data_IF_806616607022
#
_entry.id   IF_806616607022
#
_cell.length_a   1.000
_cell.length_b   1.000
_cell.length_c   1.000
_cell.angle_alpha   90.00
_cell.angle_beta   90.00
_cell.angle_gamma   90.00
#
_symmetry.space_group_name_H-M   'P 1'
#
loop_
_entity.id
_entity.type
_entity.pdbx_description
1 polymer ?
#
# COMPACT_ATOMS: atom_id res chain seq x y z
N UNK A 1 16.70 -63.71 25.98
CA UNK A 1 17.57 -62.53 26.63
C UNK A 1 16.71 -61.34 25.57
N UNK A 2 16.01 -60.50 26.47
CA UNK A 2 14.95 -59.50 25.55
C UNK A 2 15.96 -58.24 25.61
N UNK A 3 16.54 -57.84 24.15
CA UNK A 3 16.93 -56.22 23.98
C UNK A 3 15.79 -55.59 24.15
N UNK A 4 14.98 -54.66 25.10
CA UNK A 4 14.60 -53.44 24.58
C UNK A 4 15.02 -52.32 23.64
N UNK A 5 14.41 -51.88 22.19
CA UNK A 5 15.51 -50.85 22.26
C UNK A 5 14.46 -49.61 22.79
N UNK A 6 15.10 -48.98 23.56
CA UNK A 6 14.61 -47.46 23.75
C UNK A 6 14.40 -46.52 22.60
N UNK A 7 13.70 -46.15 22.22
CA UNK A 7 13.42 -45.20 20.93
C UNK A 7 12.96 -43.79 21.83
N UNK A 8 13.86 -43.63 21.94
CA UNK A 8 13.82 -41.39 21.73
C UNK A 8 13.44 -40.62 21.27
N UNK A 9 11.83 -40.40 21.76
CA UNK A 9 11.02 -39.34 21.25
C UNK A 9 11.78 -38.37 20.93
N UNK A 10 11.96 -37.59 19.61
CA UNK A 10 12.50 -36.35 19.81
C UNK A 10 11.93 -35.17 20.14
N UNK A 11 11.98 -34.30 21.21
CA UNK A 11 10.90 -33.66 21.45
C UNK A 11 11.10 -32.14 20.70
N UNK A 12 10.24 -32.29 19.24
CA UNK A 12 10.16 -31.34 18.28
C UNK A 12 9.38 -30.41 18.76
N UNK A 13 8.42 -30.29 19.95
CA UNK A 13 7.45 -29.03 20.59
C UNK A 13 8.64 -27.90 20.96
N UNK A 14 9.76 -27.82 20.92
CA UNK A 14 10.56 -27.20 21.63
C UNK A 14 11.33 -26.13 20.22
N UNK A 15 11.38 -27.08 19.38
CA UNK A 15 11.44 -26.25 17.98
C UNK A 15 10.81 -25.68 17.19
N UNK A 16 9.37 -26.10 17.21
CA UNK A 16 8.17 -25.24 16.44
C UNK A 16 7.69 -24.19 17.16
N UNK A 17 8.20 -24.00 18.73
CA UNK A 17 7.78 -22.97 19.92
C UNK A 17 8.93 -21.74 19.60
N UNK A 18 10.35 -22.06 19.43
CA UNK A 18 10.94 -21.02 18.89
C UNK A 18 11.37 -20.80 17.85
N UNK A 19 11.07 -21.21 16.86
CA UNK A 19 10.74 -20.69 15.39
C UNK A 19 9.28 -19.52 15.37
N UNK A 20 8.64 -20.05 16.25
CA UNK A 20 7.21 -19.32 16.50
C UNK A 20 7.60 -17.90 16.60
N UNK A 21 8.44 -17.95 17.68
CA UNK A 21 8.66 -16.39 18.20
C UNK A 21 9.50 -16.10 17.93
N UNK A 22 10.35 -16.39 17.04
CA UNK A 22 11.31 -15.58 15.93
C UNK A 22 10.96 -15.15 14.46
N UNK A 23 9.73 -15.71 14.31
CA UNK A 23 8.91 -15.41 13.66
C UNK A 23 8.07 -14.03 13.91
N UNK A 24 7.63 -14.22 15.08
CA UNK A 24 6.80 -12.76 15.64
C UNK A 24 7.60 -11.86 16.05
N UNK A 25 8.81 -12.27 16.47
CA UNK A 25 9.89 -10.95 16.83
C UNK A 25 10.32 -10.47 15.34
N UNK A 26 10.23 -11.28 14.07
CA UNK A 26 11.03 -10.83 13.05
C UNK A 26 9.73 -9.86 12.16
N UNK A 27 8.47 -10.27 12.80
CA UNK A 27 7.46 -9.63 12.12
C UNK A 27 7.31 -8.18 12.77
N UNK A 28 7.33 -8.01 14.02
CA UNK A 28 7.08 -7.06 14.61
C UNK A 28 8.47 -6.18 14.21
N UNK A 29 9.61 -6.52 14.04
CA UNK A 29 10.32 -5.57 13.50
C UNK A 29 10.62 -4.71 12.18
N UNK A 30 9.61 -5.66 11.58
CA UNK A 30 9.52 -5.18 10.35
C UNK A 30 8.42 -4.61 10.22
N UNK A 31 7.47 -4.47 10.82
CA UNK A 31 5.86 -3.49 11.36
C UNK A 31 6.49 -2.23 12.46
N UNK A 32 7.57 -2.38 13.16
CA UNK A 32 8.07 -1.27 12.99
C UNK A 32 9.15 -0.23 12.45
N UNK A 33 10.11 -1.63 12.11
CA UNK A 33 10.82 -0.37 10.42
C UNK A 33 9.74 0.16 9.64
N UNK A 34 8.78 -1.01 9.13
CA UNK A 34 7.91 0.11 8.02
C UNK A 34 7.56 1.60 8.47
N UNK A 35 6.74 1.68 9.67
CA UNK A 35 6.39 2.87 10.50
C UNK A 35 7.28 3.96 10.70
N UNK A 36 8.78 3.31 10.73
CA UNK A 36 9.97 4.59 11.01
C UNK A 36 10.26 5.16 9.75
N UNK A 37 10.13 4.05 8.25
CA UNK A 37 10.44 4.40 7.14
C UNK A 37 9.72 5.25 6.27
N UNK A 38 8.05 5.01 6.52
CA UNK A 38 7.27 5.70 6.35
C UNK A 38 6.63 7.33 6.71
N UNK A 39 7.44 7.00 8.27
CA UNK A 39 7.13 8.51 8.89
C UNK A 39 8.39 9.42 7.70
N UNK A 40 9.72 8.74 8.42
CA UNK A 40 10.81 9.68 8.01
C UNK A 40 11.71 9.45 6.68
N UNK A 41 11.33 8.77 5.96
CA UNK A 41 11.69 7.93 4.69
C UNK A 41 13.09 7.41 5.01
N UNK A 42 14.13 7.15 4.22
CA UNK A 42 15.35 6.12 4.09
C UNK A 42 16.35 6.51 3.69
N UNK A 43 16.29 7.92 3.13
CA UNK A 43 17.51 8.44 2.16
C UNK A 43 18.69 8.70 3.42
N UNK A 44 17.95 9.58 4.12
CA UNK A 44 18.81 10.48 5.25
C UNK A 44 19.08 9.51 6.49
N UNK A 45 18.78 8.26 6.74
CA UNK A 45 18.56 7.43 7.70
C UNK A 45 19.93 6.46 7.63
N UNK A 46 21.08 6.46 8.35
CA UNK A 46 22.03 5.71 8.31
C UNK A 46 21.19 4.50 9.08
N UNK A 47 22.33 3.11 9.10
CA UNK A 47 22.26 1.82 9.82
C UNK A 47 22.06 1.81 10.89
N UNK A 48 23.15 2.84 11.63
CA UNK A 48 23.00 2.92 12.99
C UNK A 48 21.84 3.90 13.31
N UNK A 49 21.37 4.63 12.54
CA UNK A 49 20.43 5.54 13.71
C UNK A 49 19.33 4.55 13.15
N UNK A 50 19.03 3.39 12.19
CA UNK A 50 17.40 3.07 12.43
C UNK A 50 17.62 1.70 14.10
N UNK A 51 18.64 1.26 13.75
CA UNK A 51 18.93 0.31 14.84
C UNK A 51 18.75 0.49 16.37
N UNK A 52 19.85 2.19 16.78
CA UNK A 52 19.06 2.87 17.72
C UNK A 52 17.94 3.27 17.98
N UNK A 53 16.94 3.79 17.00
CA UNK A 53 15.73 3.67 17.30
C UNK A 53 14.63 2.64 17.17
N UNK A 54 14.82 1.38 16.81
CA UNK A 54 14.23 0.22 16.74
C UNK A 54 14.77 -0.62 17.80
N UNK A 55 15.96 -0.19 18.71
CA UNK A 55 17.03 -0.89 19.55
C UNK A 55 16.83 -2.13 19.46
N UNK A 56 17.58 -2.42 18.36
CA UNK A 56 18.00 -3.97 17.85
C UNK A 56 19.69 -3.64 17.43
N UNK A 57 20.52 -4.83 16.91
CA UNK A 57 21.70 -4.73 16.61
C UNK A 57 21.50 -4.36 15.58
N UNK A 58 22.71 -3.71 14.73
CA UNK A 58 22.76 -3.85 13.32
C UNK A 58 22.87 -5.29 12.08
N UNK A 59 23.03 -6.25 13.34
CA UNK A 59 22.97 -7.77 12.69
C UNK A 59 21.80 -8.29 12.63
N UNK A 60 20.71 -7.62 13.46
CA UNK A 60 19.28 -7.86 13.26
C UNK A 60 18.70 -7.17 12.09
N UNK A 61 19.32 -5.67 11.73
CA UNK A 61 18.36 -5.48 10.84
C UNK A 61 18.69 -6.18 9.16
N UNK A 62 20.22 -6.54 9.62
CA UNK A 62 21.13 -7.19 8.24
C UNK A 62 20.08 -8.98 8.38
N UNK A 63 19.82 -9.40 9.05
CA UNK A 63 19.19 -10.65 9.02
C UNK A 63 17.87 -10.48 8.41
N UNK A 64 17.31 -9.41 8.04
CA UNK A 64 16.17 -8.96 7.14
C UNK A 64 16.19 -8.57 5.92
N UNK A 65 17.81 -7.90 5.21
CA UNK A 65 18.14 -7.77 4.27
C UNK A 65 19.73 -7.11 3.93
N UNK A 66 20.40 -7.59 3.31
CA UNK A 66 21.70 -7.45 3.16
C UNK A 66 22.26 -5.78 3.10
N UNK A 67 21.28 -5.06 3.37
CA UNK A 67 21.68 -3.54 2.65
C UNK A 67 20.70 -2.45 3.61
N UNK A 68 20.65 -1.60 4.03
CA UNK A 68 20.24 -0.55 3.83
C UNK A 68 19.06 -0.12 2.31
N UNK A 69 19.76 -0.45 1.61
CA UNK A 69 18.69 0.06 0.26
C UNK A 69 17.87 -1.53 -0.54
N UNK A 70 18.39 -2.79 0.41
CA UNK A 70 17.69 -3.65 0.31
C UNK A 70 16.36 -3.42 1.45
N UNK A 71 16.72 -3.07 2.57
CA UNK A 71 15.49 -2.82 3.43
C UNK A 71 14.52 -1.69 2.68
N UNK A 72 14.96 -0.55 2.59
CA UNK A 72 13.84 0.15 1.29
C UNK A 72 12.97 -0.76 0.50
N UNK A 73 14.02 -1.21 -0.06
CA UNK A 73 12.99 -2.27 -1.18
C UNK A 73 12.05 -3.12 -0.51
N UNK A 74 12.46 -3.96 0.72
CA UNK A 74 11.46 -5.01 1.51
C UNK A 74 10.23 -4.20 2.27
N UNK A 75 10.85 -3.13 2.78
CA UNK A 75 9.30 -2.12 3.57
C UNK A 75 8.62 -1.76 2.43
N UNK A 76 9.00 -1.31 1.06
CA UNK A 76 8.40 -0.25 0.09
C UNK A 76 7.42 -1.96 -0.15
N UNK A 77 7.82 -2.80 -1.17
CA UNK A 77 6.86 -3.92 -0.88
C UNK A 77 5.84 -4.62 -0.41
N UNK A 78 6.21 -4.86 1.03
CA UNK A 78 5.86 -4.77 2.48
C UNK A 78 4.15 -3.98 2.23
N UNK A 79 4.55 -2.40 2.07
CA UNK A 79 3.67 -1.73 2.15
C UNK A 79 2.76 -1.73 1.45
N UNK A 80 3.08 -1.70 -0.12
CA UNK A 80 2.05 -1.50 -1.11
C UNK A 80 1.31 -3.31 -1.10
N UNK A 81 1.65 -4.27 -1.04
CA UNK A 81 1.01 -5.86 -0.27
C UNK A 81 -0.16 -5.44 1.06
N UNK A 82 0.41 -4.77 1.75
CA UNK A 82 -0.44 -4.80 2.94
C UNK A 82 -1.89 -3.89 2.79
N UNK A 83 -1.00 -2.54 1.79
CA UNK A 83 -2.21 -1.87 1.34
C UNK A 83 -3.40 -2.08 0.58
N UNK A 84 -2.47 -3.06 -0.75
CA UNK A 84 -3.43 -3.29 -1.37
C UNK A 84 -4.60 -4.58 -0.98
N UNK A 85 -4.17 -5.08 0.11
CA UNK A 85 -5.10 -6.25 0.91
C UNK A 85 -6.02 -5.38 1.71
N UNK A 86 -5.79 -4.03 2.52
CA UNK A 86 -6.53 -3.29 2.88
C UNK A 86 -7.55 -2.92 2.12
N UNK A 87 -7.17 -1.85 0.71
CA UNK A 87 -8.03 -1.79 0.12
C UNK A 87 -9.01 -2.59 -0.73
N UNK A 88 -8.05 -3.73 -0.99
CA UNK A 88 -9.58 -4.88 -1.67
C UNK A 88 -10.41 -4.75 -0.78
N UNK A 89 -10.09 -5.78 0.30
CA UNK A 89 -10.93 -5.56 1.95
C UNK A 89 -12.30 -4.60 2.18
N UNK A 90 -11.40 -3.57 2.05
CA UNK A 90 -12.58 -2.44 2.35
C UNK A 90 -13.72 -2.66 1.07
N UNK A 91 -13.15 -2.53 -0.27
CA UNK A 91 -14.29 -2.85 -1.40
C UNK A 91 -15.23 -4.09 -1.71
N UNK A 92 -14.65 -5.26 -0.65
CA UNK A 92 -14.94 -6.64 -1.47
C UNK A 92 -16.80 -7.00 -1.12
N UNK A 93 -17.56 -5.85 -0.08
CA UNK A 93 -18.75 -6.01 0.11
C UNK A 93 -19.56 -4.73 -0.47
N UNK A 94 -18.70 -3.98 -1.13
CA UNK A 94 -19.62 -3.19 -1.91
C UNK A 94 -20.46 -3.23 -3.37
N UNK A 95 -21.69 -3.12 -3.14
CA UNK A 95 -22.35 -3.77 -4.32
C UNK A 95 -22.94 -2.83 -5.45
N UNK A 96 -22.71 -1.82 -4.89
CA UNK A 96 -23.26 -0.38 -6.30
C UNK A 96 -21.94 0.24 -6.44
N UNK A 97 -21.68 -0.23 -8.06
CA UNK A 97 -20.60 0.35 -8.23
C UNK A 97 -20.07 1.65 -8.55
N UNK A 98 -21.24 2.84 -8.33
CA UNK A 98 -20.46 4.23 -8.01
C UNK A 98 -19.86 4.26 -6.42
N UNK A 99 -20.79 3.50 -5.60
CA UNK A 99 -19.94 3.53 -3.95
C UNK A 99 -18.49 2.44 -3.90
N UNK A 100 -18.63 1.93 -4.74
CA UNK A 100 -17.46 1.32 -5.45
C UNK A 100 -16.04 1.78 -5.43
N UNK A 101 -16.01 2.66 -6.69
CA UNK A 101 -15.49 3.81 -7.13
C UNK A 101 -14.75 4.69 -6.03
N UNK A 102 -16.03 4.91 -5.32
CA UNK A 102 -15.48 6.20 -4.05
C UNK A 102 -14.51 5.70 -2.92
N UNK A 103 -15.21 4.25 -2.38
CA UNK A 103 -14.28 3.37 -1.34
C UNK A 103 -12.98 3.11 -1.59
N UNK A 104 -12.98 2.48 -2.90
CA UNK A 104 -11.54 2.52 -3.75
C UNK A 104 -10.79 3.31 -3.60
N UNK A 105 -10.91 4.86 -3.85
CA UNK A 105 -10.30 6.22 -4.31
C UNK A 105 -10.00 6.56 -2.88
N UNK A 106 -11.09 6.36 -1.27
CA UNK A 106 -10.95 7.28 -0.29
C UNK A 106 -9.73 6.10 0.91
N UNK A 107 -9.74 4.43 0.11
CA UNK A 107 -8.83 3.98 0.93
C UNK A 107 -7.63 3.85 0.08
N UNK A 108 -7.29 4.08 -1.28
CA UNK A 108 -5.99 4.38 -1.73
C UNK A 108 -5.32 5.92 -1.42
N UNK A 109 -5.99 6.94 -0.82
CA UNK A 109 -5.99 8.11 -0.07
C UNK A 109 -5.46 7.79 1.60
N UNK A 110 -6.20 6.83 2.01
CA UNK A 110 -5.71 5.83 3.57
C UNK A 110 -4.48 5.69 3.62
N UNK A 111 -4.65 4.71 2.55
CA UNK A 111 -2.94 3.70 2.81
C UNK A 111 -1.95 4.77 2.77
N UNK A 112 -1.99 5.74 1.17
CA UNK A 112 -0.89 6.69 0.89
C UNK A 112 -0.36 8.11 1.99
N UNK A 113 -1.87 8.30 2.84
CA UNK A 113 -1.59 9.15 3.96
C UNK A 113 -0.42 8.58 4.91
N UNK A 114 -0.09 7.52 4.93
CA UNK A 114 0.55 6.56 5.67
C UNK A 114 2.08 6.88 5.65
N UNK A 115 2.30 7.57 4.33
CA UNK A 115 3.39 7.67 3.34
C UNK A 115 3.79 9.63 3.92
N UNK A 116 4.99 9.82 4.35
CA UNK A 116 5.68 11.11 4.74
C UNK A 116 5.93 11.73 3.02
N UNK A 117 5.73 12.82 3.22
CA UNK A 117 6.30 13.69 1.95
C UNK A 117 8.04 12.84 1.77
N UNK A 118 8.81 12.75 2.85
CA UNK A 118 9.89 12.68 2.96
C UNK A 118 10.24 11.17 2.30
N UNK A 119 9.53 10.00 2.64
CA UNK A 119 9.52 8.36 2.47
C UNK A 119 8.95 8.87 0.67
N UNK A 120 7.86 9.65 0.42
CA UNK A 120 7.77 9.36 -1.14
C UNK A 120 8.96 9.57 -1.50
N UNK A 121 9.12 11.03 -1.58
CA UNK A 121 10.68 11.28 -2.61
C UNK A 121 11.85 10.53 -2.33
N UNK A 122 11.60 10.08 -1.47
CA UNK A 122 12.86 8.96 -1.32
C UNK A 122 12.51 7.45 -2.38
N UNK A 123 11.06 7.32 -2.21
CA UNK A 123 10.72 6.48 -3.10
C UNK A 123 10.83 6.39 -4.30
N UNK A 124 10.51 7.67 -4.59
CA UNK A 124 10.53 7.90 -6.12
C UNK A 124 11.71 8.23 -6.79
N UNK A 125 12.84 8.43 -6.00
CA UNK A 125 14.34 8.94 -6.53
C UNK A 125 15.27 7.75 -6.77
N UNK A 126 14.68 6.43 -5.95
CA UNK A 126 15.75 5.46 -6.02
C UNK A 126 15.12 4.23 -6.80
N UNK A 127 15.76 3.97 -8.04
CA UNK A 127 15.28 3.08 -8.62
C UNK A 127 14.06 1.98 -8.65
N UNK A 128 14.98 0.62 -8.05
CA UNK A 128 14.01 0.10 -7.64
C UNK A 128 12.83 0.54 -6.41
N UNK A 129 12.78 1.06 -5.70
CA UNK A 129 11.42 1.53 -5.04
C UNK A 129 10.52 2.03 -6.02
N UNK A 130 10.69 3.15 -6.89
CA UNK A 130 9.86 3.79 -8.23
C UNK A 130 9.79 2.50 -9.12
N UNK A 131 10.14 1.33 -9.02
CA UNK A 131 9.44 0.43 -9.83
C UNK A 131 8.55 -0.54 -9.43
N UNK A 132 8.73 -0.19 -8.29
CA UNK A 132 7.47 -0.81 -7.19
C UNK A 132 6.29 -0.26 -7.14
N UNK A 133 6.19 1.30 -7.19
CA UNK A 133 5.54 2.10 -6.75
C UNK A 133 5.10 2.28 -8.33
N UNK A 134 5.63 2.34 -9.31
CA UNK A 134 5.26 2.43 -11.00
C UNK A 134 4.31 1.14 -10.90
N UNK A 135 4.52 0.01 -10.79
CA UNK A 135 3.72 -1.26 -11.17
C UNK A 135 2.74 -1.53 -10.09
N UNK A 136 2.31 -0.55 -8.90
CA UNK A 136 1.23 -0.67 -8.12
C UNK A 136 0.36 0.14 -8.56
N UNK A 137 0.61 1.73 -8.91
CA UNK A 137 0.41 2.60 -9.33
C UNK A 137 -0.61 2.28 -10.44
N UNK A 138 0.39 1.24 -11.28
CA UNK A 138 -0.83 0.93 -13.03
C UNK A 138 -1.66 -0.39 -12.75
N UNK A 139 -1.47 -0.97 -11.89
CA UNK A 139 -2.33 -1.87 -11.20
C UNK A 139 -3.89 -1.30 -10.60
N UNK A 140 -3.40 -0.47 -9.64
CA UNK A 140 -4.63 0.53 -8.93
C UNK A 140 -5.41 0.91 -10.31
N UNK A 141 -4.46 1.93 -11.48
CA UNK A 141 -5.36 2.31 -12.40
C UNK A 141 -6.04 1.74 -13.30
N UNK A 142 -5.71 0.41 -13.53
CA UNK A 142 -6.47 -0.50 -13.90
C UNK A 142 -7.33 -1.52 -13.28
N UNK A 143 -7.42 -1.22 -11.88
CA UNK A 143 -8.62 -1.28 -11.01
C UNK A 143 -9.82 -0.51 -10.71
N UNK A 144 -9.36 0.70 -10.89
CA UNK A 144 -10.90 1.57 -11.40
C UNK A 144 -10.66 1.27 -12.81
N UNK A 145 -10.65 0.84 -13.96
CA UNK A 145 -10.64 0.76 -15.21
C UNK A 145 -11.78 -0.55 -15.31
N UNK A 146 -11.45 -1.43 -14.40
CA UNK A 146 -12.44 -2.20 -13.91
C UNK A 146 -13.99 -2.21 -13.46
N UNK A 147 -13.96 -1.13 -12.39
CA UNK A 147 -15.01 -0.76 -12.04
C UNK A 147 -16.13 0.12 -12.88
N UNK A 148 -15.14 0.68 -13.70
CA UNK A 148 -15.80 1.53 -14.32
C UNK A 148 -16.94 0.99 -15.56
N UNK A 149 -16.16 -0.22 -16.31
CA UNK A 149 -16.41 -0.88 -16.92
C UNK A 149 -17.86 -1.51 -16.45
N UNK A 150 -17.77 -2.26 -15.50
CA UNK A 150 -18.56 -3.23 -14.34
C UNK A 150 -19.96 -1.88 -14.15
N UNK A 151 -19.73 -0.76 -13.81
CA UNK A 151 -20.33 0.18 -13.62
C UNK A 151 -21.08 0.65 -14.94
N UNK A 152 -20.97 0.84 -16.10
CA UNK A 152 -21.54 0.89 -16.95
C UNK A 152 -22.17 -0.25 -17.83
N UNK A 153 -21.60 -1.40 -17.77
CA UNK A 153 -22.29 -2.50 -18.27
C UNK A 153 -23.50 -2.71 -17.18
N UNK A 154 -23.67 -2.15 -16.20
CA UNK A 154 -24.41 -2.17 -15.19
C UNK A 154 -25.66 -1.22 -15.03
N UNK A 155 -25.40 -0.29 -16.06
CA UNK A 155 -26.40 1.00 -16.10
C UNK A 155 -26.02 2.15 -15.12
N UNK A 156 -25.24 1.86 -14.77
CA UNK A 156 -24.99 2.78 -13.38
C UNK A 156 -24.20 4.14 -13.63
N UNK A 157 -23.30 3.85 -14.11
CA UNK A 157 -22.26 4.95 -14.85
C UNK A 157 -22.69 5.38 -16.26
N UNK A 158 -22.17 6.30 -16.87
CA UNK A 158 -22.67 6.53 -18.03
C UNK A 158 -21.09 6.25 -19.11
N UNK A 159 -21.51 6.15 -20.32
CA UNK A 159 -19.94 5.87 -21.49
C UNK A 159 -18.74 6.80 -21.08
N UNK A 160 -17.88 6.17 -20.77
CA UNK A 160 -16.07 6.92 -20.80
C UNK A 160 -15.12 5.98 -21.21
N UNK A 161 -14.60 6.83 -21.74
CA UNK A 161 -13.39 5.98 -21.91
C UNK A 161 -12.54 5.89 -20.69
N UNK A 162 -12.49 4.66 -20.49
CA UNK A 162 -12.38 3.87 -18.92
C UNK A 162 -10.54 4.06 -18.84
N UNK A 163 -10.16 3.83 -19.71
CA UNK A 163 -8.60 4.18 -19.83
C UNK A 163 -7.95 5.60 -19.42
N UNK A 164 -8.77 6.56 -20.20
CA UNK A 164 -8.45 7.87 -19.77
C UNK A 164 -8.33 8.09 -18.59
N UNK A 165 -9.88 7.56 -17.43
CA UNK A 165 -10.08 8.22 -16.39
C UNK A 165 -9.19 7.30 -15.07
N UNK A 166 -8.71 6.21 -15.83
CA UNK A 166 -8.03 5.52 -14.82
C UNK A 166 -6.54 6.40 -14.81
N UNK A 167 -6.09 6.59 -15.90
CA UNK A 167 -5.17 7.35 -16.42
C UNK A 167 -4.95 9.11 -15.39
N UNK A 168 -5.98 9.39 -15.68
CA UNK A 168 -6.26 10.56 -14.86
C UNK A 168 -6.36 10.72 -13.18
N UNK A 169 -6.73 9.71 -12.98
CA UNK A 169 -6.70 9.33 -11.72
C UNK A 169 -5.28 9.37 -11.45
N UNK A 170 -4.69 8.26 -11.55
CA UNK A 170 -3.16 8.16 -11.00
C UNK A 170 -2.53 9.03 -11.04
N UNK A 171 -2.25 10.38 -12.33
CA UNK A 171 -2.04 11.51 -12.08
C UNK A 171 -2.47 12.26 -11.15
N UNK A 172 -4.04 12.43 -10.64
CA UNK A 172 -4.58 13.39 -9.95
C UNK A 172 -3.98 12.45 -8.13
N UNK A 173 -3.55 11.19 -8.11
CA UNK A 173 -3.02 10.29 -6.81
C UNK A 173 -0.99 11.17 -6.88
N UNK A 174 -1.02 11.18 -7.97
CA UNK A 174 0.84 11.11 -8.25
C UNK A 174 0.55 12.99 -7.52
N UNK A 175 0.43 13.61 -8.15
CA UNK A 175 -0.08 15.10 -7.59
C UNK A 175 -0.40 15.40 -6.28
N UNK A 176 -1.05 14.36 -5.45
CA UNK A 176 -1.57 14.76 -4.55
C UNK A 176 -0.08 13.93 -3.04
N UNK A 177 0.15 12.98 -3.97
CA UNK A 177 1.64 12.81 -3.25
C UNK A 177 2.90 13.36 -3.07
N UNK A 178 2.88 13.97 -4.72
CA UNK A 178 4.01 14.99 -5.03
C UNK A 178 4.01 16.40 -4.16
N UNK A 179 3.19 16.60 -3.70
CA UNK A 179 2.37 18.45 -3.08
C UNK A 179 1.85 18.81 -3.93
N UNK A 180 2.59 18.38 -5.70
CA UNK A 180 2.17 19.33 -6.64
C UNK A 180 0.52 20.06 -6.96
N UNK A 181 -0.99 19.38 -5.88
CA UNK A 181 -1.50 19.87 -6.31
C UNK A 181 -2.05 20.59 -4.59
N UNK A 182 -1.28 20.18 -3.76
CA UNK A 182 -1.66 20.77 -2.50
C UNK A 182 -0.94 22.20 -2.13
N UNK A 183 0.25 21.95 -3.14
CA UNK A 183 0.70 23.36 -2.59
C UNK A 183 0.34 24.76 -2.95
N UNK A 184 -1.11 24.56 -4.67
CA UNK A 184 -1.52 25.70 -5.07
C UNK A 184 -2.91 25.66 -4.38
N UNK A 185 -3.04 24.61 -3.95
CA UNK A 185 -4.83 24.98 -3.70
C UNK A 185 -4.72 24.87 -1.88
N UNK A 186 -4.11 24.59 -0.98
CA UNK A 186 -3.86 25.09 0.21
C UNK A 186 -4.22 23.58 1.17
N UNK A 187 -5.10 22.83 0.20
CA UNK A 187 -5.95 21.82 0.66
C UNK A 187 -4.67 20.33 0.94
N UNK A 188 -5.24 20.19 2.18
CA UNK A 188 -4.76 18.84 3.17
C UNK A 188 -4.97 17.46 1.89
N UNK A 189 -4.13 16.45 1.62
CA UNK A 189 -4.29 15.17 1.38
C UNK A 189 -5.65 14.33 1.47
N UNK A 190 -6.23 14.49 2.38
CA UNK A 190 -7.37 14.05 2.70
C UNK A 190 -8.46 14.70 2.07
N UNK A 191 -8.19 16.12 2.11
CA UNK A 191 -9.26 16.84 1.41
C UNK A 191 -9.24 16.80 -0.15
N UNK A 192 -7.85 17.04 -1.18
CA UNK A 192 -7.66 16.78 -2.22
C UNK A 192 -8.15 15.28 -2.68
N UNK A 193 -8.06 14.15 -1.65
CA UNK A 193 -8.60 12.55 -2.09
C UNK A 193 -10.08 12.92 -2.11
N UNK A 194 -10.79 13.74 -1.74
CA UNK A 194 -12.45 13.91 -1.02
C UNK A 194 -12.75 14.51 -2.54
N UNK A 195 -12.20 15.82 -2.76
CA UNK A 195 -12.38 16.78 -3.89
C UNK A 195 -12.25 15.62 -5.29
N UNK A 196 -11.25 14.72 -5.64
CA UNK A 196 -11.09 13.50 -7.00
C UNK A 196 -12.24 12.85 -6.87
N UNK A 197 -12.72 12.50 -5.39
CA UNK A 197 -13.68 10.95 -5.95
C UNK A 197 -15.41 12.02 -5.62
N UNK A 198 -15.09 13.19 -5.41
CA UNK A 198 -16.63 13.89 -5.59
C UNK A 198 -16.64 14.51 -7.11
N UNK A 199 -15.39 14.88 -7.93
CA UNK A 199 -15.76 15.02 -9.42
C UNK A 199 -15.55 14.02 -9.78
N UNK A 200 -15.26 12.79 -9.80
CA UNK A 200 -15.21 11.21 -10.30
C UNK A 200 -17.14 10.86 -10.36
N UNK A 201 -17.44 11.08 -8.71
CA UNK A 201 -18.83 10.30 -8.79
C UNK A 201 -20.03 11.26 -9.75
N UNK A 202 -19.65 12.58 -9.66
CA UNK A 202 -20.52 13.24 -10.19
C UNK A 202 -20.27 13.76 -11.85
N UNK A 203 -18.92 13.19 -11.96
CA UNK A 203 -18.75 13.50 -13.75
C UNK A 203 -19.17 11.78 -14.24
N UNK A 204 -19.24 11.09 -13.47
CA UNK A 204 -19.12 9.31 -14.26
C UNK A 204 -20.66 8.85 -13.92
N UNK A 205 -21.34 9.71 -12.96
CA UNK A 205 -23.00 9.65 -13.31
C UNK A 205 -24.17 9.59 -14.50
N UNK A 206 -24.87 8.71 -14.88
CA UNK A 206 -25.52 8.29 -15.66
C UNK A 206 -26.63 9.64 -15.49
N UNK A 207 -26.32 11.01 -15.98
CA UNK A 207 -27.53 11.96 -16.43
C UNK A 207 -28.77 11.09 -16.29
N UNK A 208 -29.98 11.24 -15.22
CA UNK A 208 -31.30 10.85 -15.62
C UNK A 208 -31.90 11.10 -16.91
N UNK A 209 -32.09 9.97 -17.78
CA UNK A 209 -32.68 10.13 -18.88
C UNK A 209 -33.84 10.60 -19.47
N UNK A 210 -33.81 12.21 -20.00
CA UNK A 210 -34.36 12.80 -20.24
C UNK A 210 -35.55 12.63 -20.65
N UNK A 211 -36.99 12.27 -19.38
CA UNK A 211 -37.99 11.44 -20.03
C UNK A 211 -38.35 12.36 -21.86
N UNK A 212 -38.59 12.15 -22.99
CA UNK A 212 -39.13 12.25 -23.85
C UNK A 212 -40.40 11.72 -24.04
#
# INVERSE_FOLDING_TARGET
MSTAADGGAFDDSGSVRRRRVDQRRRARLLADLEDLLLAEGFKNLTVDDIAQRLRCSKATLYSLAGSKEQLSVVITRQFFRNATAEIEEAVATVTDPRVRISVYLAAIGSAMNRCSPSFYADMKSYRPTADIYRVNSAAAAHRVQQFIADGIRAGALRDVNGLFVGQLIALAIDGVQSGALLDPTGLTAGQAYQEIADLLLHGLNASPASAR
#
